data_IF_663448451174
#
_entry.id   IF_663448451174
#
_cell.length_a   1.000
_cell.length_b   1.000
_cell.length_c   1.000
_cell.angle_alpha   90.00
_cell.angle_beta   90.00
_cell.angle_gamma   90.00
#
_symmetry.space_group_name_H-M   'P 1'
#
loop_
_entity.id
_entity.type
_entity.pdbx_description
1 polymer ?
#
# COMPACT_ATOMS: atom_id res chain seq x y z
N UNK A 1 -19.21 6.35 6.32
CA UNK A 1 -17.33 6.63 6.63
C UNK A 1 -17.05 5.34 7.78
N UNK A 2 -16.21 4.38 7.75
CA UNK A 2 -15.40 3.32 8.13
C UNK A 2 -14.40 3.96 9.22
N UNK A 3 -14.24 3.92 9.89
CA UNK A 3 -13.05 4.75 11.04
C UNK A 3 -11.65 3.90 10.76
N UNK A 4 -10.46 4.14 10.56
CA UNK A 4 -9.14 3.81 10.46
C UNK A 4 -8.64 3.46 11.84
N UNK A 5 -8.23 2.28 12.05
CA UNK A 5 -7.56 2.61 13.40
C UNK A 5 -6.25 3.42 13.57
N UNK A 6 -6.17 4.24 14.61
CA UNK A 6 -4.90 5.32 14.84
C UNK A 6 -3.72 4.26 15.49
N UNK A 7 -3.98 3.69 16.28
CA UNK A 7 -2.64 2.78 16.27
C UNK A 7 -2.99 1.52 15.13
N UNK A 8 -1.41 1.23 15.60
CA UNK A 8 -1.12 -0.16 14.54
C UNK A 8 -1.63 -1.97 14.96
N UNK A 9 -1.79 -1.69 16.28
CA UNK A 9 -1.80 -2.42 16.94
C UNK A 9 -3.06 -2.94 17.04
N UNK A 10 -4.18 -2.38 16.62
CA UNK A 10 -5.54 -1.88 16.22
C UNK A 10 -5.91 -2.59 14.78
N UNK A 11 -5.02 -2.38 13.42
CA UNK A 11 -5.33 -2.05 12.50
C UNK A 11 -5.40 -3.98 11.78
N UNK A 12 -5.08 -4.63 12.36
CA UNK A 12 -5.59 -6.13 11.70
C UNK A 12 -6.57 -6.44 12.01
N UNK A 13 -7.33 -5.98 13.51
CA UNK A 13 -8.80 -6.43 13.64
C UNK A 13 -9.62 -5.90 12.60
N UNK A 14 -9.34 -4.72 12.12
CA UNK A 14 -10.38 -4.23 10.59
C UNK A 14 -9.70 -4.99 9.29
N UNK A 15 -9.07 -6.24 9.38
CA UNK A 15 -9.15 -7.29 7.90
C UNK A 15 -8.02 -6.17 7.17
N UNK A 16 -6.97 -5.60 7.80
CA UNK A 16 -5.94 -5.01 7.38
C UNK A 16 -4.67 -6.58 7.80
N UNK A 17 -3.43 -6.36 6.74
CA UNK A 17 -2.51 -7.37 6.88
C UNK A 17 -1.03 -6.77 6.58
N UNK A 18 -0.26 -6.95 8.10
CA UNK A 18 0.81 -6.26 7.87
C UNK A 18 1.85 -6.49 6.52
N UNK A 19 2.38 -5.82 5.79
CA UNK A 19 3.44 -5.98 4.54
C UNK A 19 4.59 -5.44 5.15
N UNK A 20 5.34 -4.35 3.73
CA UNK A 20 6.72 -4.08 3.97
C UNK A 20 6.53 -2.82 4.59
N UNK A 21 7.29 -2.52 5.29
CA UNK A 21 8.03 -0.97 5.81
C UNK A 21 9.18 -0.61 4.34
N UNK A 22 8.52 1.06 4.25
CA UNK A 22 9.63 1.90 3.50
C UNK A 22 9.80 2.84 4.03
N UNK A 23 11.32 3.57 4.37
CA UNK A 23 11.43 4.45 4.72
C UNK A 23 11.32 6.11 3.64
N UNK A 24 10.88 6.72 4.33
CA UNK A 24 10.13 7.61 3.60
C UNK A 24 8.60 7.69 3.39
N UNK A 25 7.88 6.31 3.50
CA UNK A 25 6.60 6.14 3.61
C UNK A 25 6.12 5.85 4.66
N UNK A 26 6.33 4.65 5.19
CA UNK A 26 5.99 3.79 6.69
C UNK A 26 6.08 2.88 6.51
N UNK A 27 5.28 1.89 7.58
CA UNK A 27 4.91 0.39 7.66
C UNK A 27 3.65 0.26 6.57
N UNK A 28 3.50 -0.70 5.56
CA UNK A 28 2.33 -0.74 5.40
C UNK A 28 1.62 -1.61 5.85
N UNK A 29 0.44 -1.80 5.53
CA UNK A 29 -1.16 -2.66 5.87
C UNK A 29 -1.94 -2.62 4.03
N UNK A 30 -2.20 -4.23 4.29
CA UNK A 30 -3.28 -4.06 2.82
C UNK A 30 -4.40 -4.66 3.82
N UNK A 31 -5.53 -3.78 3.04
CA UNK A 31 -6.89 -4.45 3.50
C UNK A 31 -7.14 -6.31 2.23
N UNK A 32 -7.19 -7.23 3.30
CA UNK A 32 -7.45 -8.57 3.03
C UNK A 32 -6.54 -9.13 1.95
N UNK A 33 -5.60 -8.82 2.11
CA UNK A 33 -4.36 -9.25 1.17
C UNK A 33 -3.26 -9.95 1.74
N UNK A 34 -3.24 -11.46 1.48
CA UNK A 34 -2.86 -12.93 2.52
C UNK A 34 -1.75 -13.22 0.74
N UNK A 35 -1.05 -14.47 1.42
CA UNK A 35 -0.71 -15.04 0.46
C UNK A 35 -1.08 -15.78 -1.10
N UNK A 36 -2.18 -16.62 -0.38
CA UNK A 36 -3.23 -16.90 -0.79
C UNK A 36 -4.40 -16.23 -1.28
N UNK A 37 -4.69 -15.07 -1.71
CA UNK A 37 -5.52 -14.36 -1.70
C UNK A 37 -5.97 -14.51 -3.21
N UNK A 38 -6.87 -14.92 -3.63
CA UNK A 38 -7.41 -14.73 -5.19
C UNK A 38 -7.07 -13.34 -5.87
N UNK A 39 -6.56 -13.23 -6.64
CA UNK A 39 -5.70 -12.66 -7.87
C UNK A 39 -7.04 -11.05 -8.00
N UNK A 40 -8.23 -12.00 -8.57
CA UNK A 40 -9.50 -11.23 -8.60
C UNK A 40 -10.35 -10.35 -7.78
N UNK A 41 -9.45 -10.68 -6.16
CA UNK A 41 -9.87 -10.28 -4.71
C UNK A 41 -9.22 -9.35 -4.09
N UNK A 42 -8.12 -9.19 -5.46
CA UNK A 42 -7.22 -8.16 -4.67
C UNK A 42 -8.18 -6.23 -4.56
N UNK A 43 -7.89 -6.04 -3.94
CA UNK A 43 -8.45 -4.30 -4.00
C UNK A 43 -7.84 -3.31 -4.09
N UNK A 44 -6.66 -3.41 -3.54
CA UNK A 44 -5.48 -2.56 -3.35
C UNK A 44 -5.98 -0.97 -2.87
N UNK A 45 -6.11 -1.46 -1.16
CA UNK A 45 -6.49 -0.46 -0.61
C UNK A 45 -5.38 -0.21 0.59
N UNK A 46 -4.66 0.22 0.83
CA UNK A 46 -3.58 -0.12 2.38
C UNK A 46 -3.69 1.18 3.13
N UNK A 47 -2.88 1.17 4.41
CA UNK A 47 -2.97 2.36 5.15
C UNK A 47 -1.53 1.95 5.55
N UNK A 48 -0.50 3.27 6.05
CA UNK A 48 0.55 3.30 6.54
C UNK A 48 0.31 3.98 8.32
N UNK A 49 1.66 3.12 8.82
CA UNK A 49 1.76 3.48 9.99
C UNK A 49 3.49 4.31 10.08
N UNK A 50 3.79 4.85 11.30
CA UNK A 50 4.95 5.94 11.55
C UNK A 50 5.18 5.24 13.14
N UNK A 51 6.00 4.47 13.65
CA UNK A 51 6.07 4.12 14.76
C UNK A 51 4.60 3.92 15.63
N UNK A 52 3.78 3.24 15.12
CA UNK A 52 3.11 2.88 15.63
C UNK A 52 1.74 3.49 15.43
N UNK A 53 1.73 4.71 14.93
CA UNK A 53 0.62 5.88 14.61
C UNK A 53 0.08 5.43 12.95
N UNK A 54 -1.09 6.43 12.87
CA UNK A 54 -1.55 6.19 11.51
C UNK A 54 -1.28 7.44 10.54
N UNK A 55 -0.81 7.37 9.97
CA UNK A 55 -0.12 8.53 8.98
C UNK A 55 -0.49 8.71 7.78
N UNK A 56 -1.18 7.37 6.80
CA UNK A 56 -1.72 7.64 5.45
C UNK A 56 -2.43 6.32 5.12
N UNK A 57 -3.44 6.86 4.12
CA UNK A 57 -4.16 5.80 3.28
C UNK A 57 -4.05 5.79 1.77
N UNK A 58 -3.81 4.55 1.35
CA UNK A 58 -3.23 4.61 -0.18
C UNK A 58 -4.51 3.88 -0.94
N UNK A 59 -4.52 3.95 -2.35
CA UNK A 59 -5.37 3.30 -3.15
C UNK A 59 -4.36 2.99 -4.37
N UNK A 60 -4.32 1.37 -4.47
CA UNK A 60 -2.99 1.43 -5.78
C UNK A 60 -4.19 0.26 -7.02
N UNK A 61 -5.10 0.72 -7.50
CA UNK A 61 -5.59 -0.63 -8.63
C UNK A 61 -4.64 -0.69 -9.30
N UNK A 62 -5.11 -2.08 -10.00
CA UNK A 62 -4.28 -2.51 -11.40
C UNK A 62 -4.61 -1.20 -12.80
N UNK A 63 -3.63 -0.70 -13.42
CA UNK A 63 -3.90 -0.04 -14.78
C UNK A 63 -2.62 1.51 -14.48
N UNK A 64 -1.99 1.38 -15.54
CA UNK A 64 -0.99 2.71 -15.32
C UNK A 64 -2.02 3.97 -16.08
N UNK A 65 -1.58 4.59 -15.08
CA UNK A 65 -2.06 6.21 -15.23
C UNK A 65 -2.02 6.58 -17.14
N UNK A 66 -2.46 7.34 -17.63
CA UNK A 66 -2.02 7.81 -19.00
C UNK A 66 -1.29 9.18 -19.32
N UNK A 67 -0.95 9.81 -18.14
CA UNK A 67 -0.93 11.11 -18.19
C UNK A 67 0.57 11.50 -17.82
N UNK A 68 1.50 11.79 -18.55
CA UNK A 68 2.88 12.15 -18.39
C UNK A 68 3.04 13.52 -17.84
N UNK A 69 2.34 14.97 -18.26
CA UNK A 69 2.44 15.94 -17.39
C UNK A 69 2.04 16.11 -16.28
N UNK A 70 1.64 15.27 -14.91
CA UNK A 70 1.01 15.19 -13.85
C UNK A 70 1.08 14.01 -13.29
N UNK A 71 1.68 13.80 -12.14
CA UNK A 71 2.77 12.71 -11.92
C UNK A 71 1.83 12.88 -10.26
N UNK A 72 0.66 12.68 -9.79
CA UNK A 72 -0.08 12.67 -8.51
C UNK A 72 0.04 11.23 -8.59
N UNK A 73 0.31 10.27 -9.43
CA UNK A 73 0.41 8.94 -9.01
C UNK A 73 1.75 8.35 -8.83
N UNK A 74 2.02 7.27 -8.36
CA UNK A 74 3.17 6.30 -8.48
C UNK A 74 2.83 5.32 -9.16
N UNK A 75 3.71 4.75 -10.38
CA UNK A 75 3.62 3.50 -10.92
C UNK A 75 4.99 3.00 -10.39
N UNK A 76 5.02 2.25 -9.24
CA UNK A 76 5.42 0.85 -9.38
C UNK A 76 5.50 0.20 -9.89
N UNK A 77 7.05 -0.69 -10.04
CA UNK A 77 7.42 -1.55 -10.76
C UNK A 77 7.58 -3.10 -9.57
N UNK A 78 7.26 -4.37 -10.39
CA UNK A 78 7.86 -5.21 -9.65
C UNK A 78 8.72 -5.63 -8.84
N UNK A 79 9.82 -5.15 -8.55
CA UNK A 79 10.76 -5.19 -7.45
C UNK A 79 10.01 -4.01 -6.09
N UNK A 80 9.72 -2.35 -6.80
CA UNK A 80 9.16 -1.69 -5.52
C UNK A 80 7.86 -2.53 -4.90
N UNK A 81 7.08 -2.90 -5.44
CA UNK A 81 5.96 -3.97 -4.90
C UNK A 81 6.14 -4.68 -4.08
N UNK A 82 7.07 -5.53 -4.29
CA UNK A 82 7.57 -6.33 -3.38
C UNK A 82 8.41 -5.95 -2.22
N UNK A 83 8.70 -4.51 -2.12
CA UNK A 83 9.54 -4.24 -1.21
C UNK A 83 8.12 -4.20 -0.27
N UNK A 84 7.22 -3.65 -0.47
CA UNK A 84 5.99 -2.82 -0.05
C UNK A 84 5.21 -3.91 0.70
N UNK A 85 5.09 -4.81 -0.24
CA UNK A 85 4.27 -6.35 -0.28
C UNK A 85 4.57 -7.83 -0.07
N UNK A 86 5.51 -7.63 0.58
CA UNK A 86 6.28 -9.11 0.67
C UNK A 86 5.35 -10.30 1.13
N UNK A 87 4.84 -9.93 1.35
CA UNK A 87 3.65 -11.29 1.63
C UNK A 87 1.96 -11.32 0.71
N UNK A 88 2.19 -10.58 -0.28
CA UNK A 88 1.02 -10.63 -1.53
C UNK A 88 1.46 -12.18 -2.54
N UNK A 89 0.22 -12.22 -2.81
CA UNK A 89 0.20 -13.32 -3.60
C UNK A 89 1.10 -13.19 -5.01
N UNK A 90 1.47 -13.82 -5.10
CA UNK A 90 2.54 -14.34 -6.93
C UNK A 90 1.87 -13.40 -7.94
N UNK A 91 0.66 -13.90 -7.75
CA UNK A 91 -0.07 -13.12 -9.00
C UNK A 91 -0.21 -11.77 -9.02
N UNK A 92 -0.09 -11.14 -7.95
CA UNK A 92 -0.03 -9.46 -7.61
C UNK A 92 1.22 -8.94 -8.38
N UNK A 93 2.09 -10.28 -8.83
CA UNK A 93 3.66 -9.10 -9.58
C UNK A 93 3.29 -10.24 -10.74
N UNK A 94 2.77 -10.92 -11.07
CA UNK A 94 2.71 -11.42 -12.41
C UNK A 94 1.62 -10.24 -13.27
N UNK A 95 1.08 -9.93 -12.67
CA UNK A 95 -0.36 -8.80 -13.15
C UNK A 95 0.28 -7.67 -13.45
N UNK A 96 1.13 -7.16 -12.60
CA UNK A 96 2.08 -5.67 -12.76
C UNK A 96 2.57 -5.74 -14.27
N UNK A 97 3.22 -6.56 -15.15
CA UNK A 97 4.07 -5.97 -15.96
C UNK A 97 2.81 -5.95 -17.14
N UNK A 98 1.73 -6.58 -17.25
CA UNK A 98 0.57 -6.79 -18.34
C UNK A 98 -0.44 -5.38 -18.15
N UNK A 99 -0.85 -5.19 -16.94
CA UNK A 99 -2.04 -4.12 -16.20
C UNK A 99 -1.06 -2.58 -15.71
N UNK A 100 -0.26 -2.40 -15.39
CA UNK A 100 0.58 -1.57 -14.53
C UNK A 100 -0.65 -1.55 -13.32
N UNK A 101 -0.09 -0.59 -12.61
CA UNK A 101 -0.31 -0.31 -11.14
C UNK A 101 0.05 0.67 -10.84
N UNK A 102 -0.99 1.95 -10.27
CA UNK A 102 -0.60 3.45 -9.96
C UNK A 102 -1.31 3.35 -8.51
N UNK A 103 -0.38 3.71 -8.01
CA UNK A 103 -0.71 4.49 -6.40
C UNK A 103 -0.86 5.72 -6.48
N UNK A 104 -1.90 6.27 -5.14
CA UNK A 104 -1.88 7.18 -4.32
C UNK A 104 -2.44 7.45 -3.58
N UNK A 105 -1.50 8.44 -2.57
CA UNK A 105 -1.10 8.27 -1.54
C UNK A 105 -2.00 9.83 -0.57
N UNK A 106 -2.48 9.68 0.52
CA UNK A 106 -3.03 10.44 1.31
C UNK A 106 -2.56 10.64 2.81
N UNK A 107 -1.29 11.35 2.67
CA UNK A 107 -0.42 11.64 4.25
C UNK A 107 -1.66 12.27 4.81
N UNK A 108 -1.88 12.14 6.04
CA UNK A 108 -2.24 12.53 7.52
C UNK A 108 -0.99 13.28 8.52
N UNK A 109 0.04 13.46 7.94
CA UNK A 109 1.60 13.88 8.69
C UNK A 109 1.83 14.56 7.78
N UNK A 110 2.60 16.11 8.41
CA UNK A 110 3.10 17.52 7.71
C UNK A 110 4.20 17.05 6.57
N UNK A 111 5.49 16.21 7.08
CA UNK A 111 6.26 15.83 6.53
C UNK A 111 6.33 14.24 5.96
N UNK A 112 5.62 13.60 5.00
CA UNK A 112 5.71 12.48 4.93
C UNK A 112 6.78 11.75 5.01
N UNK A 113 8.15 12.43 3.84
CA UNK A 113 9.29 11.84 3.84
C UNK A 113 10.17 11.60 5.00
N UNK A 114 9.42 12.32 6.42
CA UNK A 114 10.18 11.62 7.51
C UNK A 114 9.65 10.92 8.76
N UNK A 115 9.03 9.59 7.84
CA UNK A 115 8.51 8.53 8.34
C UNK A 115 9.73 7.36 8.21
N UNK A 116 9.93 6.76 8.97
CA UNK A 116 11.24 5.46 9.33
C UNK A 116 10.15 4.41 9.91
N UNK A 117 10.93 3.19 9.36
CA UNK A 117 10.61 1.60 9.50
C UNK A 117 11.26 1.78 11.45
N UNK A 118 10.26 1.13 11.68
CA UNK A 118 10.62 0.65 13.44
C UNK A 118 12.10 -0.71 13.34
#
# INVERSE_FOLDING_TARGET
FTKLARSESDIENQGFTKQGCLNGMGQHYFYKMYTDTPCNELVGIMVLYDYGDLIGVVHSPFGSFTSDHRVWFEDPNVSKSKVISPNAPRCLYDLIPYFGISAIHIYMKKNPRETYCP
#
